data_IF_244954585180
#
_entry.id   IF_244954585180
#
_cell.length_a   1.000
_cell.length_b   1.000
_cell.length_c   1.000
_cell.angle_alpha   90.00
_cell.angle_beta   90.00
_cell.angle_gamma   90.00
#
_symmetry.space_group_name_H-M   'P 1'
#
loop_
_entity.id
_entity.type
_entity.pdbx_description
1 polymer ?
#
# COMPACT_ATOMS: atom_id res chain seq x y z
N UNK A 1 -1.42 9.72 12.17
CA UNK A 1 -1.32 8.25 12.71
C UNK A 1 -0.83 7.39 11.67
N UNK A 2 -0.48 5.81 12.20
CA UNK A 2 0.07 5.26 11.52
C UNK A 2 -0.46 4.82 10.31
N UNK A 3 -1.79 4.40 10.18
CA UNK A 3 -2.79 4.20 9.18
C UNK A 3 -2.86 4.90 7.94
N UNK A 4 -2.95 6.74 8.42
CA UNK A 4 -2.68 7.48 7.65
C UNK A 4 -1.32 7.41 6.72
N UNK A 5 -0.39 7.30 7.03
CA UNK A 5 1.03 7.38 6.55
C UNK A 5 1.27 5.88 5.98
N UNK A 6 0.61 4.63 5.98
CA UNK A 6 0.55 3.56 5.35
C UNK A 6 -0.48 3.68 3.96
N UNK A 7 -1.41 4.14 4.31
CA UNK A 7 -2.44 3.90 3.18
C UNK A 7 -2.36 5.30 2.27
N UNK A 8 -1.74 6.43 2.55
CA UNK A 8 -1.39 7.39 1.63
C UNK A 8 0.06 7.05 0.72
N UNK A 9 0.93 6.21 1.52
CA UNK A 9 2.08 5.94 1.17
C UNK A 9 1.92 4.74 -0.13
N UNK A 10 0.69 4.13 -0.08
CA UNK A 10 0.51 2.84 -0.71
C UNK A 10 -0.39 3.54 -1.75
N UNK A 11 -1.02 4.75 -2.06
CA UNK A 11 -2.07 5.23 -3.18
C UNK A 11 -1.01 6.00 -3.71
N UNK A 12 -0.03 7.17 -3.23
CA UNK A 12 0.61 7.55 -3.97
C UNK A 12 1.68 6.63 -4.70
N UNK A 13 2.08 5.72 -3.97
CA UNK A 13 2.79 4.28 -4.94
C UNK A 13 2.41 3.96 -5.92
N UNK A 14 0.71 3.80 -5.64
CA UNK A 14 0.61 3.00 -7.19
C UNK A 14 -0.07 4.51 -8.15
N UNK A 15 -0.06 5.82 -7.47
CA UNK A 15 -0.12 6.67 -8.90
C UNK A 15 1.51 6.88 -9.27
N UNK A 16 2.11 6.31 -8.49
CA UNK A 16 3.49 6.63 -9.41
C UNK A 16 3.54 5.75 -10.16
N UNK A 17 3.40 4.24 -9.83
CA UNK A 17 3.33 3.24 -10.90
C UNK A 17 2.89 2.97 -11.68
N UNK A 18 1.58 4.16 -12.22
CA UNK A 18 0.54 4.62 -13.18
C UNK A 18 0.98 5.80 -14.12
N UNK A 19 1.47 6.68 -13.64
CA UNK A 19 2.13 8.29 -14.00
C UNK A 19 3.27 8.38 -13.79
N UNK A 20 4.13 7.84 -13.37
CA UNK A 20 5.72 7.98 -13.19
C UNK A 20 5.89 9.48 -12.32
N UNK A 21 5.16 9.87 -11.66
CA UNK A 21 5.10 11.34 -11.99
C UNK A 21 6.42 11.46 -9.89
N UNK A 22 7.52 12.46 -10.25
CA UNK A 22 8.47 12.30 -9.66
C UNK A 22 8.07 12.91 -7.87
N UNK A 23 6.95 13.73 -8.19
CA UNK A 23 6.41 14.25 -6.68
C UNK A 23 5.91 12.88 -5.78
N UNK A 24 5.11 11.95 -6.72
CA UNK A 24 4.47 10.44 -6.04
C UNK A 24 5.33 10.07 -5.32
N UNK A 25 6.62 9.48 -6.14
CA UNK A 25 7.83 8.94 -5.32
C UNK A 25 8.16 9.24 -4.42
N UNK A 26 8.20 11.12 -4.38
CA UNK A 26 9.29 11.48 -3.30
C UNK A 26 8.04 11.43 -1.80
N UNK A 27 7.04 11.60 -2.36
CA UNK A 27 5.73 11.37 -1.10
C UNK A 27 5.92 9.96 -0.68
N UNK A 28 6.16 9.23 -1.40
CA UNK A 28 6.01 7.34 -0.86
C UNK A 28 7.62 7.99 0.10
N UNK A 29 8.37 7.64 -0.33
CA UNK A 29 9.77 7.63 -0.10
C UNK A 29 10.19 8.47 1.49
N UNK A 30 9.64 9.77 1.34
CA UNK A 30 9.73 10.84 2.51
C UNK A 30 9.31 10.77 3.70
N UNK A 31 7.46 10.19 3.38
CA UNK A 31 6.53 9.36 4.37
C UNK A 31 7.37 8.06 5.30
N UNK A 32 7.80 6.94 4.23
CA UNK A 32 8.07 5.81 4.68
C UNK A 32 9.93 6.02 5.17
N UNK A 33 10.53 6.90 4.53
CA UNK A 33 12.07 7.42 5.78
C UNK A 33 11.51 8.05 7.22
N UNK A 34 10.11 9.04 6.98
CA UNK A 34 9.67 9.16 8.64
C UNK A 34 9.59 8.22 9.52
N UNK A 35 8.40 7.00 9.03
CA UNK A 35 8.22 5.82 9.77
C UNK A 35 9.25 5.20 10.19
N UNK A 36 10.33 5.02 9.62
CA UNK A 36 11.85 4.27 9.90
C UNK A 36 12.60 5.22 10.57
N UNK A 37 12.47 6.42 11.08
CA UNK A 37 12.82 7.03 11.39
C UNK A 37 12.36 7.06 12.79
N UNK A 38 11.38 7.84 12.65
CA UNK A 38 10.98 8.29 13.85
C UNK A 38 9.72 7.35 14.82
N UNK A 39 8.80 6.55 13.69
CA UNK A 39 7.92 5.74 14.31
C UNK A 39 7.96 4.05 14.05
N UNK A 40 9.66 3.62 14.12
CA UNK A 40 9.86 2.16 14.53
C UNK A 40 10.42 1.92 16.01
N UNK A 41 9.52 0.97 16.31
CA UNK A 41 10.11 0.40 17.52
C UNK A 41 11.66 -0.45 17.26
N UNK A 42 12.88 -0.18 18.42
CA UNK A 42 13.97 -1.24 18.30
C UNK A 42 13.47 -2.78 18.13
N UNK A 43 12.85 -3.30 18.32
CA UNK A 43 11.96 -4.82 17.97
C UNK A 43 11.85 -4.76 16.37
N UNK A 44 11.45 -3.91 15.69
CA UNK A 44 11.03 -3.98 14.32
C UNK A 44 9.36 -3.22 13.96
N UNK A 45 8.69 -3.18 15.39
CA UNK A 45 7.03 -3.06 15.13
C UNK A 45 7.03 -1.28 14.88
N UNK A 46 6.14 -1.09 14.05
CA UNK A 46 5.79 0.20 14.25
C UNK A 46 4.54 0.96 15.12
N UNK A 47 4.92 1.84 15.86
CA UNK A 47 4.42 2.57 16.75
C UNK A 47 3.14 3.12 16.03
N UNK A 48 1.87 3.79 17.02
CA UNK A 48 0.55 4.25 16.55
C UNK A 48 0.59 5.83 16.14
N UNK A 49 1.43 6.45 16.67
CA UNK A 49 0.94 7.46 16.30
C UNK A 49 2.11 8.32 16.77
N UNK A 50 1.91 9.55 16.32
CA UNK A 50 3.23 10.73 16.81
C UNK A 50 2.21 12.04 17.35
N UNK A 51 2.44 13.08 18.11
CA UNK A 51 1.23 14.26 17.77
C UNK A 51 1.70 14.84 17.05
N UNK A 52 1.10 15.79 16.56
CA UNK A 52 1.10 17.23 16.37
C UNK A 52 2.04 18.57 17.44
N UNK A 53 1.53 18.05 18.68
CA UNK A 53 1.37 18.69 19.61
C UNK A 53 2.92 18.87 20.48
N UNK A 54 3.43 19.98 20.84
CA UNK A 54 4.73 19.99 22.07
C UNK A 54 4.47 21.12 22.91
N UNK A 55 5.14 20.66 24.35
CA UNK A 55 4.87 21.75 25.74
C UNK A 55 4.73 22.97 25.08
N UNK A 56 5.54 24.13 23.64
CA UNK A 56 5.26 25.20 23.13
C UNK A 56 4.32 25.43 22.33
N UNK A 57 3.22 24.76 22.58
CA UNK A 57 1.54 25.06 21.73
C UNK A 57 1.83 23.77 20.61
N UNK A 58 0.40 23.97 20.21
CA UNK A 58 0.12 23.22 18.80
C UNK A 58 1.11 23.17 17.29
N UNK A 59 1.36 21.88 16.80
CA UNK A 59 2.50 22.19 15.73
C UNK A 59 3.47 22.96 15.95
N UNK A 60 3.97 23.41 16.97
CA UNK A 60 5.42 24.39 17.38
C UNK A 60 6.56 23.48 16.84
N UNK A 61 6.98 22.48 16.98
CA UNK A 61 7.61 21.41 16.67
C UNK A 61 8.07 21.45 15.15
N UNK A 62 7.18 21.97 14.11
CA UNK A 62 7.58 21.59 12.61
C UNK A 62 7.47 23.22 11.95
N UNK A 63 7.01 24.34 13.01
CA UNK A 63 6.94 25.33 12.75
C UNK A 63 8.58 26.21 12.39
N UNK A 64 8.49 26.68 11.13
CA UNK A 64 9.64 28.14 10.74
C UNK A 64 9.42 29.26 10.47
N UNK A 65 10.60 30.57 10.57
CA UNK A 65 10.25 31.82 10.33
C UNK A 65 11.48 31.22 9.18
N UNK A 66 11.07 32.51 8.48
CA UNK A 66 12.07 32.55 6.88
C UNK A 66 13.57 33.21 7.15
N UNK A 67 13.78 34.16 8.93
CA UNK A 67 14.79 34.41 8.94
C UNK A 67 15.82 33.43 9.92
N UNK A 68 14.78 32.33 10.77
CA UNK A 68 15.33 31.14 11.03
C UNK A 68 16.24 30.19 10.05
N UNK A 69 15.10 30.26 8.77
CA UNK A 69 15.81 29.51 7.60
C UNK A 69 16.94 30.05 6.72
N UNK A 70 17.09 31.16 6.72
CA UNK A 70 18.16 31.86 5.95
C UNK A 70 19.46 31.92 7.40
N UNK A 71 19.07 31.67 8.38
CA UNK A 71 19.91 31.71 9.05
C UNK A 71 21.36 30.54 9.06
N UNK A 72 20.20 29.25 9.06
CA UNK A 72 20.74 27.95 9.06
C UNK A 72 21.31 27.85 7.43
N UNK A 73 20.71 27.89 6.80
CA UNK A 73 20.96 27.56 5.33
C UNK A 73 21.41 28.77 4.23
N UNK A 74 21.98 29.32 5.00
CA UNK A 74 22.71 31.06 4.39
C UNK A 74 21.80 31.78 3.59
N UNK A 75 21.83 33.04 2.97
CA UNK A 75 20.92 33.55 2.15
C UNK A 75 20.49 32.78 0.77
N UNK A 76 21.38 32.81 0.04
CA UNK A 76 20.88 32.26 -1.44
C UNK A 76 20.32 30.93 -1.54
N UNK A 77 20.73 30.12 -0.47
CA UNK A 77 19.90 28.15 -0.13
C UNK A 77 18.88 28.49 0.09
N UNK A 78 19.14 29.22 1.30
CA UNK A 78 17.86 29.77 2.27
C UNK A 78 16.18 30.13 1.33
N UNK A 79 16.72 31.74 0.61
CA UNK A 79 15.64 32.33 -0.12
C UNK A 79 15.08 31.20 -0.97
N UNK A 80 16.02 30.69 -1.73
CA UNK A 80 15.55 29.42 -2.81
C UNK A 80 14.31 28.51 -1.86
N UNK A 81 14.81 27.94 -0.68
CA UNK A 81 14.25 26.83 0.06
C UNK A 81 12.77 27.35 0.53
N UNK A 82 12.75 28.67 0.41
CA UNK A 82 11.73 29.58 1.09
C UNK A 82 10.52 29.51 0.20
N UNK A 83 11.18 29.53 -1.03
CA UNK A 83 10.08 30.20 -2.06
C UNK A 83 9.69 28.56 -2.49
N UNK A 84 10.28 27.76 -2.52
CA UNK A 84 10.10 25.97 -2.50
C UNK A 84 9.00 25.83 -2.13
N UNK A 85 8.81 25.74 -0.52
CA UNK A 85 8.64 25.74 0.53
C UNK A 85 7.11 26.42 1.09
N UNK A 86 6.88 27.41 0.32
CA UNK A 86 5.85 28.49 0.30
C UNK A 86 6.14 29.08 1.84
N UNK A 87 7.21 29.55 2.08
CA UNK A 87 7.60 29.95 3.56
C UNK A 87 7.70 32.03 3.19
N UNK A 88 6.73 32.20 4.10
CA UNK A 88 6.23 33.65 3.91
C UNK A 88 7.17 34.50 5.01
N UNK A 89 7.30 35.95 5.17
CA UNK A 89 8.16 36.71 6.62
C UNK A 89 6.90 36.69 7.75
N UNK A 90 5.18 36.89 7.03
CA UNK A 90 4.46 37.09 7.65
C UNK A 90 3.83 35.54 8.60
N UNK A 91 3.98 34.45 8.15
CA UNK A 91 3.53 32.58 8.33
C UNK A 91 2.36 32.69 7.20
N UNK A 92 1.76 30.95 7.59
CA UNK A 92 1.41 30.54 6.58
C UNK A 92 0.33 29.90 7.80
N UNK A 93 0.75 29.83 9.17
CA UNK A 93 0.19 29.23 10.45
C UNK A 93 0.68 30.27 11.26
N UNK A 94 -0.25 30.92 12.65
CA UNK A 94 0.19 31.50 13.43
C UNK A 94 1.67 32.33 13.70
N UNK A 95 1.84 32.92 12.73
CA UNK A 95 2.61 33.98 12.46
C UNK A 95 4.05 32.74 11.91
N UNK A 96 3.94 31.79 11.82
CA UNK A 96 5.33 30.82 11.29
C UNK A 96 4.83 30.41 10.13
N UNK A 97 5.95 29.39 9.61
CA UNK A 97 5.40 28.66 8.35
C UNK A 97 5.48 26.96 8.78
N UNK A 98 4.31 26.45 8.29
CA UNK A 98 4.73 24.74 7.91
C UNK A 98 5.24 24.51 6.44
N UNK A 99 6.38 24.29 6.58
CA UNK A 99 6.22 23.38 5.11
C UNK A 99 5.80 22.91 4.20
N UNK A 100 5.27 23.56 3.10
CA UNK A 100 4.31 22.63 2.00
C UNK A 100 5.30 22.75 0.87
N UNK A 101 5.38 21.89 -0.12
CA UNK A 101 5.68 22.36 -1.78
C UNK A 101 4.17 22.80 -2.34
N UNK A 102 4.25 23.98 -2.86
CA UNK A 102 2.96 24.29 -3.84
C UNK A 102 3.62 24.16 -4.97
N UNK A 103 2.18 23.40 -5.73
CA UNK A 103 2.22 23.28 -7.18
C UNK A 103 2.69 24.08 -8.16
N UNK A 104 3.27 25.39 -7.98
CA UNK A 104 3.50 26.90 -8.49
C UNK A 104 5.11 26.48 -8.89
N UNK A 105 5.81 25.75 -7.89
CA UNK A 105 7.07 25.54 -8.25
C UNK A 105 7.11 24.52 -9.17
N UNK A 106 6.94 24.58 -10.74
CA UNK A 106 6.71 23.98 -11.60
C UNK A 106 8.00 24.04 -12.29
N UNK A 107 9.18 23.23 -12.54
CA UNK A 107 10.08 23.13 -13.12
C UNK A 107 10.28 23.54 -14.26
N UNK A 108 9.20 24.65 -14.70
CA UNK A 108 9.02 25.01 -15.88
C UNK A 108 11.02 25.98 -16.55
N UNK A 109 11.03 25.59 -17.41
CA UNK A 109 12.60 26.39 -18.41
C UNK A 109 13.62 25.65 -17.69
N UNK A 110 13.64 24.61 -16.65
CA UNK A 110 14.77 23.90 -16.18
C UNK A 110 15.19 22.93 -16.80
N UNK A 111 16.31 22.40 -17.58
CA UNK A 111 16.85 21.81 -17.67
C UNK A 111 17.11 20.25 -16.46
N UNK A 112 16.88 19.00 -17.08
CA UNK A 112 17.17 17.91 -16.84
C UNK A 112 18.27 17.59 -15.03
N UNK A 113 19.71 18.50 -15.69
CA UNK A 113 20.48 18.21 -14.70
C UNK A 113 20.51 19.39 -13.37
N UNK A 114 20.08 20.60 -13.77
CA UNK A 114 19.76 21.81 -13.09
C UNK A 114 18.69 21.52 -12.05
N UNK A 115 17.38 20.43 -12.51
CA UNK A 115 16.21 19.80 -11.82
C UNK A 115 17.04 19.16 -10.61
N UNK A 116 17.66 18.37 -11.20
CA UNK A 116 18.35 17.53 -10.41
C UNK A 116 19.23 18.04 -9.10
N UNK A 117 20.35 18.95 -9.60
CA UNK A 117 21.09 19.74 -8.68
C UNK A 117 20.23 20.40 -7.78
N UNK A 118 19.01 21.34 -8.07
CA UNK A 118 17.97 21.71 -7.15
C UNK A 118 17.33 20.69 -6.25
N UNK A 119 17.03 19.81 -6.70
CA UNK A 119 16.68 18.74 -5.82
C UNK A 119 17.71 18.36 -4.48
N UNK A 120 19.03 18.08 -5.32
CA UNK A 120 19.94 17.56 -4.30
C UNK A 120 20.54 19.20 -2.99
N UNK A 121 20.11 19.73 -3.92
CA UNK A 121 20.32 21.06 -2.68
C UNK A 121 19.30 21.17 -2.05
N UNK A 122 17.95 21.10 -2.14
CA UNK A 122 17.14 21.08 -1.36
C UNK A 122 16.97 19.59 -0.30
N UNK A 123 17.44 18.70 -0.64
CA UNK A 123 17.62 17.52 0.06
C UNK A 123 18.52 17.78 1.17
N UNK A 124 19.77 18.37 0.93
CA UNK A 124 20.70 18.99 1.72
C UNK A 124 20.21 20.06 2.76
N UNK A 125 19.30 20.79 2.39
CA UNK A 125 18.64 21.53 3.06
C UNK A 125 17.63 21.23 3.88
N UNK A 126 17.45 20.45 3.61
CA UNK A 126 15.99 19.79 4.45
C UNK A 126 16.41 18.99 5.46
N UNK A 127 17.74 18.46 5.20
CA UNK A 127 18.93 17.57 6.39
C UNK A 127 19.02 18.57 7.83
N UNK A 128 19.82 19.83 7.25
CA UNK A 128 20.12 20.50 8.32
C UNK A 128 18.61 21.02 8.83
N UNK A 129 17.70 21.42 8.66
CA UNK A 129 16.40 21.90 9.46
C UNK A 129 15.86 20.61 10.18
N UNK A 130 16.20 19.41 9.13
CA UNK A 130 15.74 18.02 10.70
C UNK A 130 16.83 18.64 11.57
N UNK A 131 17.92 18.66 11.75
CA UNK A 131 18.94 18.45 12.71
C UNK A 131 18.72 19.16 13.55
N UNK A 132 18.28 20.42 12.71
CA UNK A 132 18.05 21.92 13.76
C UNK A 132 16.44 21.50 14.89
N UNK A 133 15.87 21.51 14.08
CA UNK A 133 14.53 20.64 14.60
C UNK A 133 14.56 19.59 15.52
N UNK A 134 15.71 18.53 15.19
CA UNK A 134 15.84 17.31 16.36
C UNK A 134 16.25 17.91 17.87
N UNK A 135 16.70 19.49 17.83
CA UNK A 135 16.67 19.96 19.22
C UNK A 135 15.55 20.58 20.07
N UNK A 136 14.81 20.72 19.53
CA UNK A 136 12.97 20.82 20.18
C UNK A 136 13.42 19.92 20.83
N UNK A 137 11.81 20.85 21.56
CA UNK A 137 11.32 19.52 22.22
C UNK A 137 10.37 18.75 21.55
N UNK A 138 10.43 17.44 21.45
CA UNK A 138 9.69 16.66 20.56
C UNK A 138 8.04 16.18 20.87
N UNK A 139 7.04 16.31 19.83
CA UNK A 139 6.07 15.81 20.21
C UNK A 139 5.93 14.60 20.95
N UNK A 140 4.97 14.02 21.68
CA UNK A 140 4.36 12.86 22.14
C UNK A 140 4.63 11.60 20.92
N UNK A 141 4.64 10.38 21.54
CA UNK A 141 4.75 9.53 20.92
C UNK A 141 3.80 8.46 21.42
N UNK A 142 2.38 7.69 20.77
CA UNK A 142 1.93 6.73 21.32
C UNK A 142 2.84 5.63 20.87
N UNK A 143 3.38 5.24 22.04
CA UNK A 143 4.53 3.77 21.53
C UNK A 143 3.65 2.49 21.94
N UNK A 144 2.12 2.09 21.22
CA UNK A 144 1.22 1.22 20.91
C UNK A 144 2.00 1.10 19.97
N UNK A 145 1.87 -0.52 19.56
CA UNK A 145 2.09 -1.09 18.06
C UNK A 145 0.70 -2.01 18.41
N UNK A 146 -0.42 -1.45 17.06
CA UNK A 146 -1.37 -2.04 16.71
C UNK A 146 -1.56 -3.16 15.73
N UNK A 147 -1.92 -4.12 15.54
CA UNK A 147 -1.45 -5.49 14.81
C UNK A 147 -2.03 -4.97 13.43
N UNK A 148 -3.27 -4.59 13.31
CA UNK A 148 -4.40 -3.76 12.38
C UNK A 148 -3.21 -3.01 11.53
N UNK A 149 -2.75 -1.61 12.06
CA UNK A 149 -2.31 -0.76 11.56
C UNK A 149 -0.42 -0.81 11.12
N UNK A 150 -0.53 -1.77 11.92
CA UNK A 150 1.50 -2.48 11.61
C UNK A 150 1.18 -3.09 10.02
N UNK A 151 -0.25 -3.91 10.05
CA UNK A 151 -0.66 -4.73 8.83
C UNK A 151 -0.24 -4.00 7.52
N UNK A 152 -1.49 -3.13 7.46
CA UNK A 152 -1.01 -1.64 6.72
C UNK A 152 0.22 -1.21 6.23
N UNK A 153 0.80 -1.09 7.28
CA UNK A 153 2.32 -0.50 7.01
C UNK A 153 3.21 -1.42 6.22
N UNK A 154 3.23 -3.11 7.20
CA UNK A 154 3.99 -3.56 6.47
C UNK A 154 3.47 -3.33 4.57
N UNK A 155 1.95 -4.36 4.70
CA UNK A 155 1.74 -3.93 3.07
C UNK A 155 2.54 -2.57 2.92
N UNK A 156 2.55 -1.56 2.49
CA UNK A 156 3.25 -0.65 2.19
C UNK A 156 4.25 -0.27 2.24
N UNK A 157 4.95 -0.96 3.12
CA UNK A 157 6.42 -1.11 3.12
C UNK A 157 7.16 -2.04 1.99
N UNK A 158 6.32 -3.40 1.95
CA UNK A 158 7.14 -4.28 1.38
C UNK A 158 6.54 -3.90 -0.18
N UNK A 159 5.12 -3.37 -0.97
CA UNK A 159 5.01 -2.83 -2.32
C UNK A 159 6.33 -1.25 -2.06
N UNK A 160 6.28 -0.89 -2.19
CA UNK A 160 7.77 0.33 -1.72
C UNK A 160 8.43 -0.18 -2.19
N UNK A 161 9.42 -0.80 -1.59
CA UNK A 161 10.39 -1.45 -1.51
C UNK A 161 10.62 -2.10 -2.52
N UNK A 162 9.76 -3.01 -3.11
CA UNK A 162 9.61 -4.16 -4.25
C UNK A 162 9.71 -2.94 -5.29
N UNK A 163 8.67 -2.33 -5.66
CA UNK A 163 8.47 -1.13 -7.00
C UNK A 163 9.78 -0.23 -6.74
N UNK A 164 10.22 0.07 -5.83
CA UNK A 164 10.96 1.53 -5.61
C UNK A 164 12.35 0.74 -5.61
N UNK A 165 12.92 -0.67 -5.67
CA UNK A 165 13.95 -1.35 -5.45
C UNK A 165 14.85 -0.87 -4.35
N UNK A 166 13.64 -0.32 -3.14
CA UNK A 166 14.85 0.15 -1.69
C UNK A 166 14.83 -1.19 -0.71
N UNK A 167 15.70 -1.68 -0.71
CA UNK A 167 15.95 -2.48 -0.13
C UNK A 167 15.63 -2.58 1.28
N UNK A 168 16.21 -1.32 2.34
CA UNK A 168 15.78 -0.96 3.74
C UNK A 168 14.44 -0.83 4.12
N UNK A 169 13.14 -0.51 2.66
CA UNK A 169 11.55 -1.06 3.08
C UNK A 169 10.95 -2.13 3.65
N UNK A 170 11.50 -3.30 2.59
CA UNK A 170 11.34 -4.96 2.61
C UNK A 170 11.96 -5.15 3.57
N UNK A 171 13.34 -4.97 4.19
CA UNK A 171 13.83 -5.23 5.52
C UNK A 171 13.16 -4.69 6.82
N UNK A 172 12.11 -3.61 6.73
CA UNK A 172 11.77 -2.99 7.66
C UNK A 172 10.23 -3.69 7.91
N UNK A 173 9.76 -4.14 6.47
CA UNK A 173 8.78 -4.92 6.45
C UNK A 173 8.65 -6.19 7.09
N UNK A 174 9.90 -6.92 6.71
CA UNK A 174 9.91 -8.02 7.22
C UNK A 174 10.10 -8.40 8.85
N UNK A 175 10.72 -7.12 9.49
CA UNK A 175 11.14 -7.21 10.67
C UNK A 175 9.71 -7.06 11.70
N UNK A 176 9.32 -6.11 10.74
CA UNK A 176 7.54 -5.79 11.41
C UNK A 176 7.13 -6.95 11.72
N UNK A 177 6.80 -7.30 10.34
CA UNK A 177 6.14 -9.43 10.52
C UNK A 177 6.73 -10.38 11.39
N UNK A 178 7.98 -10.09 11.54
CA UNK A 178 8.63 -11.25 12.26
C UNK A 178 8.30 -10.59 13.92
N UNK A 179 8.48 -9.00 14.18
CA UNK A 179 8.28 -8.86 15.46
C UNK A 179 6.69 -8.93 15.85
N UNK A 180 5.52 -9.20 14.98
CA UNK A 180 4.42 -9.04 15.38
C UNK A 180 4.13 -10.59 15.63
N UNK A 181 4.53 -11.54 14.95
CA UNK A 181 4.26 -12.90 15.37
C UNK A 181 4.78 -13.19 16.27
N UNK A 182 5.86 -12.64 16.96
CA UNK A 182 6.44 -12.95 17.99
C UNK A 182 6.10 -12.63 19.11
N UNK A 183 5.65 -11.22 19.28
CA UNK A 183 5.21 -10.46 20.28
C UNK A 183 4.15 -9.90 20.75
N UNK A 184 3.34 -10.03 19.46
CA UNK A 184 1.57 -10.20 19.45
C UNK A 184 0.78 -11.60 19.93
N UNK A 185 1.15 -12.32 20.44
CA UNK A 185 0.68 -13.37 20.74
C UNK A 185 0.35 -13.16 22.41
N UNK A 186 -0.53 -13.92 22.55
CA UNK A 186 -0.75 -14.50 24.21
C UNK A 186 -0.10 -15.74 24.63
N UNK A 187 -0.10 -16.37 25.30
CA UNK A 187 0.83 -17.49 25.69
C UNK A 187 -0.30 -19.27 25.10
N UNK A 188 -1.15 -18.66 24.59
CA UNK A 188 -2.08 -19.66 24.06
C UNK A 188 -1.64 -19.35 22.25
N UNK A 189 -0.63 -18.64 21.47
CA UNK A 189 -0.14 -18.60 21.18
C UNK A 189 -1.52 -17.50 19.75
N UNK A 190 -2.43 -16.69 20.44
CA UNK A 190 -3.94 -16.47 19.52
C UNK A 190 -3.09 -14.84 19.64
N UNK A 191 -3.28 -14.08 17.97
CA UNK A 191 -2.77 -12.67 17.93
C UNK A 191 -3.96 -11.97 19.39
N UNK A 192 -2.73 -11.06 19.82
CA UNK A 192 -3.24 -9.65 20.12
C UNK A 192 -3.79 -8.35 19.61
N UNK A 193 -4.76 -7.62 20.46
CA UNK A 193 -4.88 -6.33 19.23
C UNK A 193 -3.66 -5.37 18.69
N UNK A 194 -2.77 -5.50 20.13
CA UNK A 194 -1.48 -4.79 20.13
C UNK A 194 -0.74 -4.92 21.45
N UNK A 195 0.56 -4.67 21.17
CA UNK A 195 1.95 -4.76 22.10
C UNK A 195 2.40 -3.05 22.56
N UNK A 196 2.41 -2.99 23.97
CA UNK A 196 3.06 -1.77 24.91
C UNK A 196 3.95 -2.38 25.82
N UNK A 197 5.28 -2.43 25.52
CA UNK A 197 5.87 -3.28 26.57
C UNK A 197 5.72 -4.63 26.51
N UNK A 198 4.41 -5.23 26.43
CA UNK A 198 3.76 -6.82 26.61
C UNK A 198 3.12 -6.59 25.75
N UNK A 199 2.37 -7.87 25.31
CA UNK A 199 1.14 -8.14 24.23
C UNK A 199 0.52 -7.50 25.03
N UNK A 200 -0.81 -7.31 24.50
CA UNK A 200 -2.24 -6.35 25.12
C UNK A 200 -3.20 -7.79 25.58
N UNK A 201 -3.97 -7.53 26.83
CA UNK A 201 -4.91 -8.58 27.48
C UNK A 201 -5.92 -8.69 26.60
N UNK A 202 -6.39 -7.70 25.24
CA UNK A 202 -7.50 -8.02 24.67
C UNK A 202 -7.04 -8.55 23.35
N UNK A 203 -8.08 -9.91 22.78
CA UNK A 203 -8.07 -10.26 21.96
C UNK A 203 -7.94 -9.63 20.70
N UNK A 204 -6.86 -9.78 19.74
CA UNK A 204 -7.41 -9.33 18.01
C UNK A 204 -8.67 -9.58 17.66
N UNK A 205 -9.61 -7.96 17.04
CA UNK A 205 -9.95 -8.23 16.19
C UNK A 205 -10.38 -8.65 14.67
N UNK A 206 -11.57 -8.63 13.66
CA UNK A 206 -11.10 -8.96 12.42
C UNK A 206 -10.18 -8.52 11.67
N UNK A 207 -9.92 -6.85 11.79
CA UNK A 207 -9.00 -6.21 11.11
C UNK A 207 -7.52 -6.87 11.33
N UNK A 208 -7.33 -6.77 12.38
CA UNK A 208 -5.82 -7.07 13.06
C UNK A 208 -6.06 -8.43 12.34
N UNK A 209 -6.51 -9.15 12.03
CA UNK A 209 -6.41 -10.84 11.28
C UNK A 209 -6.60 -10.39 10.59
N UNK A 210 -7.51 -10.09 9.57
CA UNK A 210 -7.17 -9.59 7.85
C UNK A 210 -6.04 -8.72 7.70
N UNK A 211 -5.88 -7.51 7.91
CA UNK A 211 -4.59 -6.74 7.68
C UNK A 211 -3.39 -6.95 7.58
N UNK A 212 -3.00 -8.09 8.93
CA UNK A 212 -2.29 -9.10 8.96
C UNK A 212 -1.67 -10.38 7.73
N UNK A 213 -2.92 -10.83 7.27
CA UNK A 213 -2.80 -11.56 5.98
C UNK A 213 -2.70 -10.72 4.71
N UNK A 214 -3.44 -9.74 4.78
CA UNK A 214 -3.06 -8.79 3.74
C UNK A 214 -1.53 -8.98 3.35
N UNK A 215 -0.60 -8.19 4.60
CA UNK A 215 0.38 -7.73 4.46
C UNK A 215 1.42 -9.02 4.59
N UNK A 216 1.18 -9.96 4.83
CA UNK A 216 2.00 -11.49 4.75
C UNK A 216 1.78 -11.97 3.06
N UNK A 217 0.66 -11.93 2.46
CA UNK A 217 0.72 -12.01 1.26
C UNK A 217 1.49 -11.17 0.43
N UNK A 218 1.30 -9.87 0.81
CA UNK A 218 2.34 -8.56 0.35
C UNK A 218 4.05 -9.07 0.62
N UNK A 219 4.20 -9.87 1.70
CA UNK A 219 5.72 -9.95 1.97
C UNK A 219 5.95 -11.23 0.81
N UNK A 220 5.28 -12.33 1.07
CA UNK A 220 4.95 -12.94 0.05
C UNK A 220 5.65 -12.75 -1.20
N UNK A 221 4.73 -12.11 -1.67
CA UNK A 221 4.63 -11.49 -3.26
C UNK A 221 6.10 -10.82 -3.76
N UNK A 222 6.47 -9.89 -2.50
CA UNK A 222 7.69 -9.43 -2.81
C UNK A 222 9.10 -9.94 -2.04
N UNK A 223 9.29 -10.82 -1.47
CA UNK A 223 10.36 -12.12 -0.71
C UNK A 223 10.35 -13.18 -1.27
N UNK A 224 9.08 -13.98 -1.75
CA UNK A 224 8.67 -14.89 -2.14
C UNK A 224 9.49 -16.32 -0.74
N UNK A 225 9.68 -15.77 0.13
CA UNK A 225 9.93 -16.49 1.20
C UNK A 225 8.58 -17.51 1.36
N UNK A 226 8.07 -18.69 1.46
CA UNK A 226 7.02 -19.45 1.58
C UNK A 226 6.74 -19.21 3.28
N UNK A 227 7.20 -19.31 4.38
CA UNK A 227 6.87 -18.73 5.13
C UNK A 227 5.92 -17.61 5.43
N UNK A 228 5.51 -16.46 4.38
CA UNK A 228 4.85 -15.45 4.52
C UNK A 228 3.62 -15.86 4.74
N UNK A 229 3.36 -16.82 3.45
CA UNK A 229 2.43 -17.52 3.10
C UNK A 229 1.68 -18.77 3.51
N UNK A 230 2.71 -19.42 4.25
CA UNK A 230 1.68 -20.21 5.24
C UNK A 230 1.11 -19.37 6.63
N UNK A 231 1.57 -18.40 7.19
CA UNK A 231 1.17 -17.38 8.26
C UNK A 231 -0.17 -16.82 7.77
N UNK A 232 -0.08 -16.23 6.20
CA UNK A 232 -1.03 -15.61 5.84
C UNK A 232 -2.27 -16.27 5.90
N UNK A 233 -2.10 -18.07 5.57
CA UNK A 233 -3.22 -18.78 4.97
C UNK A 233 -3.86 -19.52 6.69
N UNK A 234 -2.71 -19.52 7.97
CA UNK A 234 -2.67 -19.73 9.08
C UNK A 234 -4.10 -18.71 9.72
N UNK A 235 -3.60 -17.33 9.19
CA UNK A 235 -4.59 -16.25 9.73
C UNK A 235 -5.98 -16.09 9.15
N UNK A 236 -5.96 -16.55 8.02
CA UNK A 236 -7.30 -16.91 7.12
C UNK A 236 -8.42 -18.06 7.79
N UNK A 237 -7.32 -19.03 8.07
CA UNK A 237 -8.24 -20.05 9.04
C UNK A 237 -8.82 -19.98 10.01
N UNK A 238 -8.15 -19.29 10.83
CA UNK A 238 -8.77 -18.10 12.07
C UNK A 238 -10.12 -17.80 11.78
N UNK A 239 -9.34 -15.92 10.73
CA UNK A 239 -10.88 -15.50 10.10
C UNK A 239 -12.11 -16.64 10.03
N UNK A 240 -12.09 -17.81 9.47
CA UNK A 240 -12.87 -18.27 8.80
C UNK A 240 -13.51 -18.83 10.06
N UNK A 241 -12.49 -19.63 11.14
CA UNK A 241 -13.14 -20.51 12.31
C UNK A 241 -13.65 -19.63 13.36
N UNK A 242 -13.63 -18.62 13.44
CA UNK A 242 -13.75 -17.63 14.96
C UNK A 242 -14.57 -16.29 13.93
N UNK A 243 -14.90 -15.71 13.06
CA UNK A 243 -15.14 -14.82 12.98
C UNK A 243 -16.59 -15.04 11.88
N UNK A 244 -16.42 -15.70 11.30
CA UNK A 244 -17.46 -16.49 10.29
C UNK A 244 -19.49 -16.52 10.95
N UNK A 245 -19.75 -15.33 10.61
CA UNK A 245 -21.07 -15.53 10.69
C UNK A 245 -21.81 -16.19 9.73
N UNK A 246 -22.19 -17.75 9.83
CA UNK A 246 -22.49 -18.67 9.19
C UNK A 246 -24.18 -18.24 8.45
N UNK A 247 -24.75 -17.40 9.82
CA UNK A 247 -26.26 -17.41 9.14
C UNK A 247 -26.14 -16.39 8.25
N UNK A 248 -26.05 -15.50 8.07
CA UNK A 248 -25.77 -14.54 7.25
C UNK A 248 -24.76 -14.46 5.68
N UNK A 249 -23.52 -15.42 6.14
CA UNK A 249 -21.99 -15.41 5.23
C UNK A 249 -21.43 -13.93 5.38
N UNK A 250 -21.13 -13.23 6.17
CA UNK A 250 -20.52 -12.11 6.39
C UNK A 250 -19.41 -12.58 7.47
N UNK A 251 -18.54 -11.46 8.01
CA UNK A 251 -17.80 -11.79 9.56
C UNK A 251 -18.27 -10.92 11.16
N UNK A 252 -18.30 -11.51 11.66
CA UNK A 252 -18.20 -10.63 12.88
C UNK A 252 -16.81 -9.79 13.00
N UNK A 253 -16.87 -8.65 13.78
CA UNK A 253 -15.48 -7.90 14.14
C UNK A 253 -14.82 -8.51 15.09
N UNK A 254 -15.71 -9.13 16.15
CA UNK A 254 -14.80 -10.16 17.50
C UNK A 254 -15.26 -11.49 17.03
N UNK A 255 -13.95 -12.49 17.37
CA UNK A 255 -13.77 -13.82 17.64
C UNK A 255 -15.44 -14.38 18.61
N UNK A 256 -15.76 -15.75 18.49
CA UNK A 256 -16.37 -16.26 18.74
C UNK A 256 -16.33 -16.40 20.45
N UNK A 257 -14.80 -16.45 21.02
CA UNK A 257 -14.60 -16.70 22.67
C UNK A 257 -13.88 -14.76 22.87
N UNK A 258 -14.25 -14.25 22.09
CA UNK A 258 -13.78 -12.65 22.84
C UNK A 258 -14.85 -12.57 24.16
N UNK A 259 -14.84 -11.87 24.57
CA UNK A 259 -15.32 -10.99 25.86
C UNK A 259 -16.79 -11.66 25.80
N UNK A 260 -17.25 -11.89 26.72
CA UNK A 260 -19.00 -12.49 25.95
C UNK A 260 -19.52 -10.96 25.62
N UNK A 261 -20.21 -10.84 24.37
CA UNK A 261 -21.01 -9.41 23.94
C UNK A 261 -22.71 -9.48 23.95
N UNK A 262 -23.16 -8.86 24.42
CA UNK A 262 -24.75 -9.08 23.76
C UNK A 262 -25.12 -9.11 22.60
N UNK A 263 -24.50 -8.66 21.70
CA UNK A 263 -24.05 -9.58 20.64
C UNK A 263 -23.13 -8.74 19.67
N UNK A 264 -22.66 -10.10 18.36
CA UNK A 264 -21.69 -9.53 17.69
C UNK A 264 -21.35 -8.79 16.63
N UNK A 265 -20.44 -7.69 17.00
CA UNK A 265 -21.26 -6.34 15.73
C UNK A 265 -20.61 -7.28 14.35
N UNK A 266 -20.62 -5.89 13.33
CA UNK A 266 -20.10 -6.55 12.03
C UNK A 266 -19.56 -4.70 11.72
N UNK A 267 -18.55 -5.03 11.14
CA UNK A 267 -17.85 -3.62 10.41
C UNK A 267 -17.86 -3.41 9.01
N UNK A 268 -19.03 -2.92 8.79
CA UNK A 268 -19.54 -2.77 6.87
C UNK A 268 -18.79 -1.49 6.27
N UNK A 269 -18.74 -0.51 7.17
CA UNK A 269 -17.69 0.59 6.46
C UNK A 269 -16.39 1.01 6.55
N UNK A 270 -15.62 0.78 5.63
CA UNK A 270 -14.66 2.34 5.86
C UNK A 270 -14.75 3.19 6.45
N UNK A 271 -13.86 3.39 7.83
CA UNK A 271 -13.99 4.53 8.86
C UNK A 271 -12.50 4.24 9.56
N UNK A 272 -11.70 5.45 9.67
CA UNK A 272 -10.99 5.45 8.45
C UNK A 272 -10.15 4.79 8.23
N UNK A 273 -9.89 3.63 8.31
CA UNK A 273 -9.23 2.93 7.89
C UNK A 273 -10.22 1.77 7.25
N UNK A 274 -9.73 0.43 6.16
CA UNK A 274 -10.48 -0.04 5.66
C UNK A 274 -11.50 -1.09 6.39
N UNK A 275 -12.68 -1.27 6.31
CA UNK A 275 -13.37 -2.46 6.85
C UNK A 275 -12.54 -3.69 7.02
N UNK A 276 -12.57 -4.20 8.44
CA UNK A 276 -12.00 -5.75 8.82
C UNK A 276 -12.25 -6.80 7.54
N UNK A 277 -13.34 -6.75 7.20
CA UNK A 277 -13.98 -7.82 6.64
C UNK A 277 -14.36 -7.84 4.89
N UNK A 278 -14.13 -6.19 4.73
CA UNK A 278 -13.09 -5.58 3.54
C UNK A 278 -12.02 -6.68 3.28
N UNK A 279 -10.72 -6.47 3.84
CA UNK A 279 -9.91 -6.82 3.94
C UNK A 279 -9.59 -8.24 3.73
N UNK A 280 -10.52 -9.15 5.03
CA UNK A 280 -10.81 -10.27 4.88
C UNK A 280 -11.40 -11.28 3.62
N UNK A 281 -12.55 -10.55 3.21
CA UNK A 281 -12.70 -10.79 1.59
C UNK A 281 -11.77 -10.63 0.51
N UNK A 282 -11.21 -9.47 0.72
CA UNK A 282 -9.75 -9.93 0.09
C UNK A 282 -8.61 -10.76 0.23
N UNK A 283 -8.64 -11.13 1.10
CA UNK A 283 -7.14 -11.94 1.42
C UNK A 283 -7.48 -13.56 1.17
N UNK A 284 -9.05 -13.76 1.58
CA UNK A 284 -9.56 -14.71 1.03
C UNK A 284 -9.25 -14.99 -0.41
N UNK A 285 -9.77 -14.06 -1.18
CA UNK A 285 -9.39 -13.85 -2.96
C UNK A 285 -7.97 -14.33 -3.29
N UNK A 286 -7.12 -14.05 -2.77
CA UNK A 286 -6.25 -14.08 -2.99
C UNK A 286 -5.25 -15.00 -2.87
N UNK A 287 -5.66 -15.62 -1.61
CA UNK A 287 -4.97 -16.75 -0.89
C UNK A 287 -5.98 -18.17 -1.62
N UNK A 288 -7.13 -17.90 -2.01
CA UNK A 288 -7.64 -18.83 -2.62
C UNK A 288 -7.54 -18.70 -4.52
N UNK A 289 -6.79 -18.08 -4.46
CA UNK A 289 -6.13 -17.82 -5.99
C UNK A 289 -4.73 -18.86 -5.83
N UNK A 290 -3.67 -18.16 -4.89
CA UNK A 290 -2.58 -18.96 -4.72
C UNK A 290 -2.38 -19.98 -4.24
N UNK A 291 -3.56 -20.69 -3.83
CA UNK A 291 -3.48 -22.12 -2.75
C UNK A 291 -4.56 -23.19 -3.17
N UNK A 292 -5.22 -22.73 -4.13
CA UNK A 292 -5.93 -23.32 -4.65
C UNK A 292 -7.06 -23.84 -3.98
N UNK A 293 -7.50 -22.77 -2.48
CA UNK A 293 -8.36 -23.56 -1.68
C UNK A 293 -9.77 -22.35 -1.90
N UNK A 294 -10.83 -23.19 -2.37
CA UNK A 294 -11.90 -23.09 -3.13
C UNK A 294 -13.19 -22.89 -1.64
N UNK A 295 -12.63 -23.13 -0.69
CA UNK A 295 -13.17 -22.75 0.82
C UNK A 295 -13.08 -21.27 1.19
N UNK A 296 -11.77 -20.82 0.43
CA UNK A 296 -11.34 -19.69 0.98
C UNK A 296 -12.56 -18.56 -0.28
N UNK A 297 -12.00 -19.26 -1.08
CA UNK A 297 -13.01 -18.67 -2.54
C UNK A 297 -14.30 -18.39 -2.30
N UNK A 298 -15.19 -19.50 -1.57
CA UNK A 298 -16.74 -19.31 -1.78
C UNK A 298 -17.04 -18.60 -0.24
N UNK A 299 -16.07 -18.31 1.19
CA UNK A 299 -16.36 -17.54 1.75
C UNK A 299 -16.26 -16.22 1.55
N UNK A 300 -15.40 -15.71 0.44
CA UNK A 300 -15.23 -14.66 -0.10
C UNK A 300 -16.42 -14.42 -0.79
N UNK A 301 -16.68 -15.17 -2.07
CA UNK A 301 -18.37 -14.94 -2.43
C UNK A 301 -19.29 -14.50 -2.07
N UNK A 302 -19.17 -15.20 -0.52
CA UNK A 302 -20.75 -15.49 0.37
C UNK A 302 -20.44 -13.62 1.17
N UNK A 303 -19.67 -13.54 1.57
CA UNK A 303 -19.14 -12.07 1.98
C UNK A 303 -19.71 -11.00 1.36
N UNK A 304 -19.50 -10.92 -0.32
CA UNK A 304 -19.69 -10.32 -1.37
C UNK A 304 -21.38 -10.23 -1.64
N UNK A 305 -22.02 -11.24 -1.67
CA UNK A 305 -23.50 -11.45 -1.08
C UNK A 305 -24.10 -10.36 -0.53
N UNK A 306 -23.26 -10.97 0.83
CA UNK A 306 -23.94 -10.49 1.86
C UNK A 306 -24.00 -8.93 2.48
N UNK A 307 -23.25 -8.59 1.40
CA UNK A 307 -22.47 -6.89 1.45
C UNK A 307 -23.37 -6.29 -0.04
N UNK A 308 -23.56 -7.17 -0.87
CA UNK A 308 -24.63 -6.65 -1.78
C UNK A 308 -25.46 -5.97 -1.62
N UNK A 309 -25.96 -5.23 -0.89
CA UNK A 309 -27.39 -3.61 -0.61
C UNK A 309 -25.96 -2.60 -0.23
N UNK A 310 -25.25 -2.84 0.64
CA UNK A 310 -24.83 -1.92 0.96
C UNK A 310 -23.77 -1.38 -0.04
N UNK A 311 -23.08 -1.96 -0.97
CA UNK A 311 -22.05 -1.70 -1.93
C UNK A 311 -23.22 -0.99 -3.13
N UNK A 312 -24.42 -1.54 -3.41
CA UNK A 312 -25.17 -0.31 -4.30
C UNK A 312 -25.86 0.75 -3.62
N UNK A 313 -25.75 0.94 -1.88
CA UNK A 313 -26.57 2.26 -1.82
C UNK A 313 -25.64 2.88 -1.24
N UNK A 314 -24.26 2.79 -1.18
CA UNK A 314 -23.12 3.42 -0.38
C UNK A 314 -21.88 2.95 -0.67
N UNK A 315 -21.58 3.00 -1.96
CA UNK A 315 -20.12 2.54 -2.42
C UNK A 315 -19.13 3.40 -2.09
N UNK A 316 -19.39 4.25 -1.72
CA UNK A 316 -18.16 5.43 -1.38
C UNK A 316 -17.55 5.10 0.34
N UNK A 317 -18.58 4.06 0.77
CA UNK A 317 -18.29 3.97 2.08
C UNK A 317 -17.78 2.74 2.37
N UNK A 318 -17.59 2.39 1.31
CA UNK A 318 -17.35 0.35 0.80
C UNK A 318 -16.26 0.65 0.00
N UNK A 319 -15.43 1.27 -0.18
CA UNK A 319 -14.24 0.84 -0.96
C UNK A 319 -13.69 0.15 -1.12
N UNK A 320 -13.24 -0.62 -0.22
CA UNK A 320 -12.31 -1.67 0.71
C UNK A 320 -12.72 -2.78 -0.36
N UNK A 321 -14.61 -2.97 -0.28
CA UNK A 321 -15.34 -4.32 -0.27
C UNK A 321 -15.41 -4.42 -1.81
N UNK A 322 -15.28 -2.68 -2.37
CA UNK A 322 -15.46 -2.64 -4.33
C UNK A 322 -13.96 -3.42 -4.69
N UNK A 323 -12.95 -3.09 -4.22
CA UNK A 323 -11.82 -3.57 -4.54
C UNK A 323 -12.04 -5.21 -4.92
N UNK A 324 -12.68 -5.87 -3.31
CA UNK A 324 -12.63 -7.32 -3.35
C UNK A 324 -13.52 -7.63 -4.78
N UNK A 325 -14.53 -6.93 -4.78
CA UNK A 325 -15.73 -7.30 -5.40
C UNK A 325 -14.81 -6.90 -7.10
N UNK A 326 -14.31 -6.14 -7.69
CA UNK A 326 -13.37 -6.02 -8.60
C UNK A 326 -12.49 -7.13 -9.15
N UNK A 327 -11.65 -7.50 -7.79
CA UNK A 327 -10.69 -8.75 -7.56
C UNK A 327 -12.02 -9.72 -8.23
N UNK A 328 -12.77 -10.10 -7.27
CA UNK A 328 -13.52 -11.38 -8.00
C UNK A 328 -14.37 -11.20 -9.50
N UNK A 329 -14.88 -9.69 -10.01
CA UNK A 329 -15.37 -9.40 -10.93
C UNK A 329 -14.45 -10.05 -12.36
N UNK A 330 -13.36 -9.22 -12.45
CA UNK A 330 -12.70 -8.97 -13.45
C UNK A 330 -11.88 -10.36 -13.03
N UNK A 331 -11.27 -10.29 -15.09
CA UNK A 331 -10.21 -11.52 -15.09
C UNK A 331 -9.28 -11.23 -14.27
N UNK A 332 -8.53 -12.04 -12.86
CA UNK A 332 -7.41 -12.03 -12.15
C UNK A 332 -6.02 -12.66 -12.73
N UNK A 333 -4.98 -12.23 -13.00
CA UNK A 333 -4.17 -12.61 -13.51
C UNK A 333 -3.12 -13.43 -12.33
N UNK A 334 -3.60 -14.87 -12.71
CA UNK A 334 -2.33 -15.97 -11.74
C UNK A 334 -1.12 -15.61 -12.59
N UNK A 335 -0.14 -14.88 -11.49
CA UNK A 335 1.41 -15.14 -12.67
C UNK A 335 2.15 -15.76 -11.51
N UNK A 336 2.86 -17.44 -12.36
CA UNK A 336 3.24 -17.99 -11.90
C UNK A 336 4.71 -18.00 -12.29
N UNK A 337 5.90 -17.68 -11.88
CA UNK A 337 7.11 -17.37 -12.43
C UNK A 337 8.10 -18.57 -11.82
N UNK A 338 8.88 -18.90 -13.16
CA UNK A 338 9.89 -20.10 -12.79
C UNK A 338 11.23 -19.60 -13.20
N UNK A 339 12.04 -19.47 -12.47
CA UNK A 339 13.03 -18.84 -12.07
C UNK A 339 14.44 -19.24 -13.19
N UNK A 340 14.85 -19.18 -14.12
CA UNK A 340 15.98 -19.12 -15.36
C UNK A 340 17.26 -19.30 -14.47
N UNK A 341 18.49 -19.83 -15.13
CA UNK A 341 19.91 -20.29 -15.21
C UNK A 341 20.36 -19.35 -14.12
N UNK A 342 20.08 -17.72 -14.83
CA UNK A 342 20.61 -16.83 -14.62
C UNK A 342 19.58 -16.01 -13.59
N UNK A 343 20.18 -15.65 -12.10
CA UNK A 343 19.34 -15.16 -11.33
C UNK A 343 18.88 -13.24 -11.80
N UNK A 344 19.75 -13.07 -12.56
CA UNK A 344 19.83 -11.79 -12.78
C UNK A 344 18.65 -11.28 -14.13
N UNK A 345 18.15 -12.21 -14.49
CA UNK A 345 17.15 -12.27 -15.55
C UNK A 345 15.96 -12.45 -14.67
N UNK A 346 15.97 -12.84 -13.29
CA UNK A 346 14.71 -13.29 -12.78
C UNK A 346 14.59 -11.59 -11.85
N UNK A 347 15.60 -10.93 -11.27
CA UNK A 347 15.30 -9.99 -10.51
C UNK A 347 15.03 -8.80 -11.59
N UNK A 348 15.30 -8.86 -12.53
CA UNK A 348 15.18 -7.55 -13.81
C UNK A 348 13.36 -7.93 -14.16
N UNK A 349 12.84 -9.44 -14.76
CA UNK A 349 11.56 -9.26 -14.61
C UNK A 349 10.59 -9.27 -13.42
N UNK A 350 11.28 -9.55 -12.32
CA UNK A 350 10.65 -9.00 -10.77
C UNK A 350 10.69 -7.88 -10.41
N UNK A 351 11.72 -6.89 -10.74
CA UNK A 351 11.68 -5.38 -10.35
C UNK A 351 10.36 -5.24 -11.38
N UNK A 352 10.57 -5.01 -12.88
CA UNK A 352 9.65 -4.80 -13.64
C UNK A 352 8.35 -4.35 -13.47
N UNK A 353 8.03 -6.21 -13.02
CA UNK A 353 6.82 -6.41 -12.62
C UNK A 353 6.10 -5.76 -11.53
N UNK A 354 7.01 -5.50 -10.44
CA UNK A 354 6.74 -4.90 -8.97
C UNK A 354 6.63 -3.27 -9.15
N UNK A 355 7.37 -3.08 -10.70
CA UNK A 355 7.46 -1.44 -11.09
C UNK A 355 6.36 -0.72 -11.58
N UNK A 356 5.70 -1.48 -12.26
CA UNK A 356 3.73 -1.31 -12.92
C UNK A 356 2.46 -1.68 -12.22
N UNK A 357 2.02 -0.57 -12.05
CA UNK A 357 0.72 -1.18 -12.19
C UNK A 357 -0.29 -1.86 -12.49
N UNK A 358 0.01 -2.73 -11.95
CA UNK A 358 -1.38 -4.35 -12.78
C UNK A 358 -2.26 -4.36 -11.77
N UNK A 359 -3.51 -4.02 -12.15
CA UNK A 359 -4.21 -4.66 -11.18
C UNK A 359 -4.73 -5.72 -11.19
N UNK A 360 -5.61 -6.50 -10.21
CA UNK A 360 -6.23 -7.72 -10.21
C UNK A 360 -4.66 -8.80 -10.47
N UNK A 361 -4.14 -9.02 -9.50
CA UNK A 361 -3.12 -10.27 -10.12
C UNK A 361 -2.91 -10.74 -8.75
N UNK A 362 -2.15 -11.77 -9.04
CA UNK A 362 -1.44 -12.68 -7.56
C UNK A 362 0.49 -13.03 -8.09
N UNK A 363 0.77 -13.03 -7.99
CA UNK A 363 2.03 -13.53 -7.32
C UNK A 363 2.81 -14.71 -7.12
N UNK A 364 3.31 -15.81 -8.01
CA UNK A 364 4.35 -16.67 -7.28
C UNK A 364 5.37 -16.99 -7.88
N UNK A 365 6.77 -16.97 -7.31
CA UNK A 365 7.84 -17.30 -7.97
C UNK A 365 8.63 -18.57 -7.10
N UNK A 366 9.50 -19.09 -8.31
CA UNK A 366 9.85 -20.41 -7.88
C UNK A 366 11.04 -20.46 -8.25
N UNK A 367 12.49 -20.20 -7.53
CA UNK A 367 13.86 -20.26 -7.73
C UNK A 367 14.07 -21.12 -8.81
N UNK A 368 13.72 -22.63 -8.55
CA UNK A 368 13.82 -23.72 -9.10
C UNK A 368 12.88 -24.76 -8.77
N UNK A 369 12.34 -24.56 -9.95
CA UNK A 369 11.13 -25.80 -9.77
C UNK A 369 11.50 -27.25 -10.10
N UNK A 370 12.46 -27.83 -9.09
CA UNK A 370 13.10 -29.18 -9.71
C UNK A 370 13.15 -29.51 -7.50
N UNK A 371 13.23 -28.40 -7.13
CA UNK A 371 14.28 -28.99 -5.43
C UNK A 371 12.79 -28.47 -4.42
N UNK A 372 11.90 -27.53 -4.16
CA UNK A 372 11.28 -27.34 -3.53
C UNK A 372 9.50 -27.17 -3.95
N UNK A 373 8.90 -28.47 -4.79
CA UNK A 373 7.34 -28.36 -5.01
C UNK A 373 6.44 -28.37 -3.80
N UNK A 374 6.94 -28.96 -3.04
CA UNK A 374 5.97 -29.37 -1.26
C UNK A 374 5.47 -27.80 -1.01
N UNK A 375 6.68 -26.76 -0.99
CA UNK A 375 6.24 -25.64 0.07
C UNK A 375 6.27 -24.79 -0.83
N UNK A 376 5.73 -24.40 -2.31
CA UNK A 376 5.57 -23.80 -3.23
C UNK A 376 3.82 -23.68 -3.38
N UNK A 377 3.15 -22.62 -3.75
CA UNK A 377 1.40 -22.72 -3.90
C UNK A 377 1.67 -23.12 -4.63
N UNK A 378 0.17 -23.44 -4.50
CA UNK A 378 -0.47 -24.26 -6.07
C UNK A 378 -0.24 -24.03 -7.19
N UNK A 379 -0.83 -22.81 -7.33
CA UNK A 379 -0.18 -21.96 -8.78
C UNK A 379 0.86 -22.07 -9.16
N UNK A 380 2.33 -22.78 -8.76
CA UNK A 380 3.01 -23.26 -9.29
C UNK A 380 3.00 -24.46 -9.51
N UNK A 381 2.32 -25.87 -8.50
CA UNK A 381 2.41 -27.43 -8.80
C UNK A 381 2.44 -27.75 -9.90
N UNK A 382 2.13 -27.21 -11.15
CA UNK A 382 1.98 -27.71 -12.45
C UNK A 382 3.20 -26.90 -13.90
N UNK A 383 3.80 -25.85 -13.13
CA UNK A 383 4.76 -25.13 -13.95
C UNK A 383 6.14 -25.51 -13.80
N UNK A 384 6.49 -25.59 -15.62
CA UNK A 384 8.10 -26.34 -15.07
C UNK A 384 8.60 -25.39 -16.22
N UNK A 385 10.02 -24.95 -16.04
CA UNK A 385 11.03 -24.05 -16.90
C UNK A 385 10.89 -25.10 -18.27
N UNK A 386 10.75 -23.43 -19.44
CA UNK A 386 11.30 -23.82 -20.32
C UNK A 386 12.40 -22.86 -21.67
N UNK A 387 13.26 -24.21 -21.56
CA UNK A 387 14.74 -23.31 -22.09
C UNK A 387 15.43 -22.97 -20.47
N UNK A 388 16.69 -21.95 -20.82
CA UNK A 388 17.69 -21.74 -19.95
C UNK A 388 17.17 -19.92 -19.50
N UNK A 389 16.34 -19.37 -19.72
CA UNK A 389 15.98 -18.41 -19.13
C UNK A 389 14.69 -18.19 -18.32
N UNK A 390 13.92 -17.20 -17.71
CA UNK A 390 12.81 -17.70 -16.93
C UNK A 390 11.61 -17.48 -17.62
N UNK A 391 10.57 -18.50 -16.77
CA UNK A 391 9.87 -18.53 -17.90
C UNK A 391 8.24 -18.44 -16.82
N UNK A 392 7.23 -17.91 -17.48
CA UNK A 392 6.14 -17.22 -16.89
C UNK A 392 4.89 -17.77 -17.40
N UNK A 393 3.98 -18.20 -16.28
CA UNK A 393 3.23 -18.42 -16.85
C UNK A 393 1.57 -17.61 -16.37
N UNK A 394 1.00 -16.83 -17.23
CA UNK A 394 0.11 -15.89 -17.08
C UNK A 394 -1.20 -16.86 -17.14
N UNK A 395 -2.37 -17.16 -15.78
CA UNK A 395 -3.34 -17.87 -15.76
C UNK A 395 -4.34 -17.46 -15.49
N UNK A 396 -5.75 -17.24 -15.79
CA UNK A 396 -6.88 -16.64 -15.70
C UNK A 396 -8.32 -17.89 -15.07
N UNK A 397 -8.75 -18.29 -14.60
CA UNK A 397 -9.46 -19.40 -14.00
C UNK A 397 -8.70 -20.66 -14.46
N UNK A 398 -7.84 -20.99 -14.24
CA UNK A 398 -7.11 -22.26 -14.10
C UNK A 398 -7.23 -22.21 -15.76
N UNK A 399 -6.96 -21.62 -16.81
CA UNK A 399 -6.57 -21.72 -18.06
C UNK A 399 -5.46 -20.27 -17.78
N UNK A 400 -4.39 -20.50 -18.76
CA UNK A 400 -2.99 -20.26 -18.90
C UNK A 400 -3.10 -19.71 -20.58
N UNK A 401 -2.59 -18.60 -20.73
CA UNK A 401 -1.79 -17.87 -21.89
C UNK A 401 -1.18 -19.01 -22.59
N UNK A 402 -0.36 -19.50 -23.89
CA UNK A 402 1.14 -20.01 -24.07
C UNK A 402 2.35 -19.46 -23.05
N UNK A 403 2.75 -20.06 -22.78
CA UNK A 403 4.23 -20.01 -21.44
C UNK A 403 4.93 -18.72 -22.07
N UNK A 404 5.36 -17.65 -21.31
CA UNK A 404 6.37 -16.31 -22.01
C UNK A 404 7.40 -16.52 -21.18
N UNK A 405 8.77 -16.72 -22.75
CA UNK A 405 9.81 -17.47 -22.27
C UNK A 405 10.86 -16.66 -22.82
N UNK A 406 11.96 -16.12 -21.26
CA UNK A 406 13.19 -15.10 -21.82
C UNK A 406 12.83 -13.82 -21.02
N UNK A 407 13.35 -12.81 -20.75
CA UNK A 407 13.44 -11.57 -20.04
C UNK A 407 12.65 -10.24 -21.44
N UNK A 408 13.25 -10.38 -23.10
CA UNK A 408 12.28 -9.70 -23.45
C UNK A 408 10.95 -9.61 -23.81
N UNK A 409 10.42 -11.27 -23.90
CA UNK A 409 9.15 -11.30 -24.21
C UNK A 409 8.46 -11.27 -23.23
N UNK A 410 8.80 -11.27 -21.62
CA UNK A 410 8.40 -10.99 -20.33
C UNK A 410 8.18 -9.54 -20.29
N UNK A 411 9.06 -8.66 -20.69
CA UNK A 411 8.89 -7.36 -20.46
C UNK A 411 7.72 -6.74 -21.50
N UNK A 412 7.60 -7.69 -22.72
CA UNK A 412 6.66 -6.63 -23.20
C UNK A 412 5.12 -7.25 -22.77
N UNK A 413 5.30 -8.27 -22.12
CA UNK A 413 3.55 -8.52 -21.69
C UNK A 413 3.62 -7.95 -20.61
N UNK A 414 4.91 -7.32 -19.67
CA UNK A 414 4.34 -6.65 -18.59
C UNK A 414 3.68 -5.59 -18.80
N UNK A 415 3.77 -4.49 -20.21
CA UNK A 415 3.26 -3.46 -20.21
C UNK A 415 2.05 -3.54 -20.98
N UNK A 416 1.77 -4.94 -21.42
CA UNK A 416 0.42 -5.42 -22.09
C UNK A 416 -0.30 -5.07 -20.38
N UNK A 417 -0.07 -6.18 -19.92
CA UNK A 417 -0.86 -6.42 -18.40
C UNK A 417 -0.51 -4.84 -17.97
N UNK A 418 -0.20 -4.15 -17.44
CA UNK A 418 -0.51 -2.64 -17.36
C UNK A 418 -0.56 -1.61 -18.22
N UNK A 419 -1.49 -2.37 -18.73
CA UNK A 419 -2.65 -1.14 -19.66
C UNK A 419 -1.82 -0.34 -20.28
N UNK A 420 -0.55 -0.36 -20.80
CA UNK A 420 0.00 0.96 -21.30
C UNK A 420 -0.49 0.35 -22.60
N UNK A 421 -0.99 1.37 -23.28
CA UNK A 421 -1.11 1.05 -25.18
C UNK A 421 0.57 1.22 -25.49
N UNK A 422 1.07 0.24 -26.22
CA UNK A 422 1.88 0.26 -27.42
C UNK A 422 1.53 1.58 -28.03
N UNK A 423 2.69 2.08 -28.43
CA UNK A 423 2.16 3.66 -29.46
C UNK A 423 1.33 3.01 -30.47
N UNK A 424 1.60 1.94 -31.09
CA UNK A 424 0.75 1.34 -32.07
C UNK A 424 -1.09 1.33 -32.14
N UNK A 425 -1.18 2.88 -31.57
CA UNK A 425 -2.80 2.64 -32.07
C UNK A 425 -2.84 3.22 -33.36
N UNK A 426 -3.15 2.63 -34.70
CA UNK A 426 -3.73 3.13 -35.71
C UNK A 426 -5.14 4.14 -35.25
N UNK A 427 -4.52 5.73 -36.23
CA UNK A 427 -5.57 6.56 -35.62
C UNK A 427 -6.88 6.07 -36.16
N UNK A 428 -7.92 6.58 -35.29
CA UNK A 428 -9.35 6.07 -35.56
C UNK A 428 -9.64 7.37 -36.22
N UNK A 429 -10.50 6.61 -37.26
CA UNK A 429 -11.03 8.06 -38.26
C UNK A 429 -12.16 8.78 -37.44
N UNK A 430 -12.11 10.37 -37.69
CA UNK A 430 -13.04 11.02 -37.06
C UNK A 430 -14.53 10.35 -37.48
N UNK A 431 -15.51 10.56 -36.16
CA UNK A 431 -16.68 10.13 -36.45
C UNK A 431 -16.72 11.09 -36.15
N UNK A 432 -17.37 12.49 -36.95
CA UNK A 432 -18.34 13.83 -37.25
C UNK A 432 -19.64 13.08 -37.11
N UNK A 433 -20.01 13.67 -35.46
CA UNK A 433 -21.59 13.52 -35.24
C UNK A 433 -22.28 14.66 -35.73
N UNK A 434 -23.44 15.08 -35.37
CA UNK A 434 -23.82 15.91 -35.94
C UNK A 434 -24.29 17.02 -34.91
N UNK A 435 -24.54 18.17 -35.47
CA UNK A 435 -24.64 19.28 -35.05
C UNK A 435 -25.96 19.68 -34.75
N UNK A 436 -26.62 19.62 -33.04
CA UNK A 436 -27.83 19.73 -32.63
C UNK A 436 -27.84 21.47 -32.85
N UNK A 437 -28.95 22.18 -32.61
CA UNK A 437 -29.52 23.73 -33.01
C UNK A 437 -29.12 24.51 -31.85
N UNK A 438 -28.66 25.60 -32.34
CA UNK A 438 -29.09 26.78 -31.11
C UNK A 438 -30.27 27.36 -30.74
N UNK A 439 -30.45 27.54 -29.36
CA UNK A 439 -31.36 27.94 -28.75
C UNK A 439 -30.65 29.46 -28.19
N UNK A 440 -30.93 30.34 -28.76
CA UNK A 440 -30.68 31.39 -28.18
C UNK A 440 -31.30 32.31 -26.71
N UNK A 441 -30.86 33.13 -26.58
CA UNK A 441 -30.88 34.09 -25.41
C UNK A 441 -32.57 34.16 -25.03
N UNK A 442 -32.48 34.26 -23.72
CA UNK A 442 -33.41 35.39 -23.14
C UNK A 442 -32.99 35.28 -21.26
N UNK A 443 -32.70 36.47 -20.85
CA UNK A 443 -32.24 36.69 -19.88
C UNK A 443 -33.33 36.83 -18.59
N UNK A 444 -33.31 36.92 -17.65
CA UNK A 444 -33.86 37.34 -16.14
C UNK A 444 -33.31 37.18 -15.32
N UNK A 445 -32.44 38.30 -14.68
CA UNK A 445 -32.54 38.89 -13.32
C UNK A 445 -33.32 38.17 -12.08
N UNK A 446 -32.66 38.60 -11.11
CA UNK A 446 -32.28 38.77 -10.13
C UNK A 446 -33.29 38.75 -8.93
N UNK A 447 -32.26 37.67 -7.76
CA UNK A 447 -32.05 37.45 -6.30
C UNK A 447 -33.16 36.81 -5.18
N UNK A 448 -33.85 37.00 -4.00
CA UNK A 448 -33.36 35.98 -3.31
C UNK A 448 -33.72 35.90 -2.18
N UNK A 449 -33.37 34.10 -1.18
CA UNK A 449 -33.06 34.04 -0.56
C UNK A 449 -32.49 32.43 0.09
#
# INVERSE_FOLDING_TARGET
>A
MLYDNALLAACYLEAWQVGGGSMHRRVVVETLDYVLREMTHPGGGFYSAQDADSDGGEGTFYLWTADEIHRLLGRVPGKRFCEVHGVTDEGNFEGRNILYRPDVFQDVGMSSEERLACERELADNRRVLLEARARREWPGRDDKILASWNGLMIDAMARAGAALDERRYLEAAARAGDFLLTELRDDGGRLCHGWCGEPSPIGAYLDDYASLAEAFITLYETRFEPRWLDEAARLADQILARFTDHARGDFFQTADDHEPMIARGRDIYDSPVPSGGGLATMALLRLGSLLDREDYREAARRALRARADSLNRFPQATCQMLLALDFHLRPTNEIAIVGGADPTDDRTILAELHRRFVPNKVVAYAKDASLERKRHPAILATKEPIGPGPTVYVCREKTCRPPLVGVDEILRAWNELAGHPTNDRPSRPDAAGPTGPDIDGRGVSMFPS
#
